data_IF_057385251604
#
_entry.id   IF_057385251604
#
_cell.length_a   1.000
_cell.length_b   1.000
_cell.length_c   1.000
_cell.angle_alpha   90.00
_cell.angle_beta   90.00
_cell.angle_gamma   90.00
#
_symmetry.space_group_name_H-M   'P 1'
#
loop_
_entity.id
_entity.type
_entity.pdbx_description
1 polymer ?
#
# COMPACT_ATOMS: atom_id res chain seq x y z
N UNK A 1 -3.17 11.13 -60.91
CA UNK A 1 -3.13 11.61 -58.81
C UNK A 1 -3.09 10.29 -58.27
N UNK A 2 -1.58 10.85 -57.76
CA UNK A 2 -0.90 9.91 -56.68
C UNK A 2 -1.73 10.12 -55.36
N UNK A 3 -2.10 8.96 -55.05
CA UNK A 3 -2.46 9.08 -53.03
C UNK A 3 -1.13 9.49 -52.53
N UNK A 4 -1.23 10.39 -51.79
CA UNK A 4 0.07 10.58 -50.46
C UNK A 4 -0.14 9.21 -49.66
N UNK A 5 0.85 8.28 -49.43
CA UNK A 5 0.93 6.85 -48.74
C UNK A 5 1.67 7.66 -47.08
N UNK A 6 0.62 7.85 -46.32
CA UNK A 6 0.86 7.74 -44.96
C UNK A 6 1.63 7.20 -44.01
N UNK A 7 3.00 7.18 -43.60
CA UNK A 7 3.58 5.73 -42.70
C UNK A 7 2.91 5.86 -41.43
N UNK A 8 2.38 5.13 -41.01
CA UNK A 8 1.98 5.45 -39.73
C UNK A 8 3.14 4.73 -38.31
N UNK A 9 3.88 5.57 -37.75
CA UNK A 9 5.10 4.96 -36.66
C UNK A 9 4.54 5.09 -35.99
N UNK A 10 4.48 3.87 -34.58
CA UNK A 10 3.85 3.74 -33.70
C UNK A 10 5.26 3.46 -32.70
N UNK A 11 4.89 4.40 -31.98
CA UNK A 11 5.64 4.75 -31.05
C UNK A 11 5.06 4.07 -29.21
N UNK A 12 6.00 3.37 -29.51
CA UNK A 12 5.43 3.14 -27.96
C UNK A 12 5.84 3.66 -26.42
N UNK A 13 4.74 4.87 -26.35
CA UNK A 13 5.36 6.03 -24.84
C UNK A 13 4.54 5.04 -23.70
N UNK A 14 5.96 5.11 -23.02
CA UNK A 14 5.51 4.25 -21.65
C UNK A 14 4.38 5.56 -20.80
N UNK A 15 3.01 4.71 -20.78
CA UNK A 15 2.10 5.92 -20.01
C UNK A 15 2.95 6.29 -18.76
N UNK A 16 2.69 7.23 -18.35
CA UNK A 16 3.10 8.59 -17.76
C UNK A 16 2.44 7.36 -16.34
N UNK A 17 0.61 7.57 -16.38
CA UNK A 17 -0.08 6.83 -14.92
C UNK A 17 0.36 5.61 -14.74
N UNK A 18 1.62 5.05 -15.28
CA UNK A 18 1.85 3.13 -14.71
C UNK A 18 3.09 3.92 -14.34
N UNK A 19 4.11 4.56 -14.48
CA UNK A 19 4.71 5.34 -13.70
C UNK A 19 4.44 5.53 -11.99
N UNK A 20 3.18 6.70 -12.62
CA UNK A 20 2.65 7.11 -10.72
C UNK A 20 2.06 6.07 -10.02
N UNK A 21 1.45 4.92 -11.14
CA UNK A 21 0.97 3.77 -9.94
C UNK A 21 2.32 3.27 -9.46
N UNK A 22 3.44 2.86 -9.50
CA UNK A 22 4.00 2.05 -8.99
C UNK A 22 4.79 3.16 -8.03
N UNK A 23 5.10 4.19 -8.43
CA UNK A 23 5.34 5.34 -7.32
C UNK A 23 5.32 5.54 -6.06
N UNK A 24 3.52 5.41 -6.47
CA UNK A 24 2.65 5.55 -5.54
C UNK A 24 2.45 4.46 -4.53
N UNK A 25 2.03 3.32 -4.70
CA UNK A 25 2.43 1.83 -4.90
C UNK A 25 4.14 1.82 -3.75
N UNK A 26 4.85 2.28 -4.20
CA UNK A 26 6.10 2.25 -3.51
C UNK A 26 5.79 3.30 -2.39
N UNK A 27 5.55 4.15 -2.20
CA UNK A 27 5.14 4.95 -1.45
C UNK A 27 3.86 4.55 -0.20
N UNK A 28 3.02 3.62 -0.78
CA UNK A 28 2.46 2.46 0.23
C UNK A 28 3.42 1.59 0.73
N UNK A 29 4.10 1.06 0.34
CA UNK A 29 5.29 -0.13 1.22
C UNK A 29 5.69 0.37 1.81
N UNK A 30 6.80 2.07 1.94
CA UNK A 30 6.90 2.57 2.75
C UNK A 30 6.43 2.63 3.77
N UNK A 31 5.22 3.54 3.63
CA UNK A 31 4.84 3.95 4.92
C UNK A 31 3.55 2.80 5.79
N UNK A 32 3.44 1.94 5.14
CA UNK A 32 3.09 0.73 5.52
C UNK A 32 3.99 0.12 6.67
N UNK A 33 5.52 0.00 6.34
CA UNK A 33 6.63 -0.17 7.04
C UNK A 33 6.69 0.30 7.51
N UNK A 34 6.81 1.60 8.05
CA UNK A 34 6.87 2.49 8.64
C UNK A 34 5.63 2.54 9.68
N UNK A 35 4.56 1.88 9.58
CA UNK A 35 3.58 2.38 10.49
C UNK A 35 4.13 0.74 11.24
N UNK A 36 3.99 -0.33 10.78
CA UNK A 36 4.43 -1.61 11.33
C UNK A 36 5.59 -1.62 12.01
N UNK A 37 6.22 -0.55 12.15
CA UNK A 37 7.49 -0.70 13.15
C UNK A 37 7.13 0.13 14.55
N UNK A 38 6.75 1.00 14.31
CA UNK A 38 5.99 1.98 15.35
C UNK A 38 4.85 1.42 16.42
N UNK A 39 5.01 2.17 17.53
CA UNK A 39 3.87 1.48 19.00
C UNK A 39 3.09 2.57 18.89
N UNK A 40 2.72 3.43 18.19
CA UNK A 40 1.86 4.60 18.01
C UNK A 40 0.97 4.16 17.39
N UNK A 41 -0.08 3.82 17.66
CA UNK A 41 -1.54 3.35 16.68
C UNK A 41 -2.50 3.81 17.31
N UNK A 42 -2.69 2.97 18.84
CA UNK A 42 -3.39 3.64 19.46
C UNK A 42 -2.96 3.94 20.68
N UNK A 43 -3.51 4.94 21.55
CA UNK A 43 -3.14 5.05 22.72
C UNK A 43 -4.43 5.28 24.19
N UNK A 44 -4.49 4.32 25.21
CA UNK A 44 -5.50 4.36 26.10
C UNK A 44 -4.67 4.88 27.30
N UNK A 45 -5.56 5.01 28.36
CA UNK A 45 -5.29 5.46 29.93
C UNK A 45 -3.89 4.76 30.36
N UNK A 46 -3.78 4.01 30.01
CA UNK A 46 -2.93 2.66 30.36
C UNK A 46 -1.58 2.92 29.54
N UNK A 47 -1.19 2.86 28.36
CA UNK A 47 -0.67 2.62 27.23
C UNK A 47 -0.22 3.54 25.98
N UNK A 48 0.55 2.84 25.21
CA UNK A 48 0.42 3.38 23.66
C UNK A 48 0.56 1.32 23.15
N UNK A 49 -0.11 1.03 21.88
CA UNK A 49 -0.27 -0.13 21.43
C UNK A 49 0.11 0.35 19.63
N UNK A 50 1.10 -0.41 19.34
CA UNK A 50 1.12 -0.59 17.92
C UNK A 50 0.99 -2.27 17.74
N UNK A 51 1.56 -2.84 16.09
CA UNK A 51 1.61 -3.86 15.77
C UNK A 51 2.65 -4.91 16.71
N UNK A 52 3.53 -4.52 16.34
CA UNK A 52 5.01 -5.03 16.88
C UNK A 52 5.39 -4.93 18.91
N UNK A 53 4.97 -3.68 19.17
CA UNK A 53 5.39 -2.97 20.78
C UNK A 53 4.18 -2.58 21.31
N UNK A 54 4.30 -3.16 22.40
CA UNK A 54 3.10 -2.33 23.10
C UNK A 54 4.07 -1.52 24.36
N UNK A 55 3.72 -0.76 24.87
CA UNK A 55 4.35 0.21 26.13
C UNK A 55 3.34 0.53 26.92
N UNK A 56 3.89 -0.03 27.90
CA UNK A 56 2.52 0.42 29.54
C UNK A 56 2.91 1.53 30.80
N UNK A 57 2.34 2.00 30.94
CA UNK A 57 2.65 2.68 32.20
C UNK A 57 1.78 1.63 33.27
N UNK A 58 4.18 1.20 33.77
CA UNK A 58 3.28 0.64 35.13
C UNK A 58 3.36 1.39 36.40
N UNK A 59 2.35 1.20 37.57
CA UNK A 59 3.03 2.19 38.80
C UNK A 59 3.28 0.44 39.65
N UNK A 60 4.31 1.06 39.83
CA UNK A 60 5.19 -0.04 40.87
C UNK A 60 4.75 0.63 42.41
N UNK A 61 3.76 -0.41 43.29
CA UNK A 61 3.39 -0.45 44.48
C UNK A 61 4.99 -1.16 45.43
N UNK A 62 5.18 -0.22 46.41
CA UNK A 62 6.44 -1.00 47.12
C UNK A 62 5.74 -0.50 48.44
N UNK A 63 5.24 -1.68 49.46
CA UNK A 63 4.87 -1.04 50.82
C UNK A 63 3.20 -0.07 50.85
N UNK A 64 2.32 -0.31 49.81
CA UNK A 64 0.93 0.70 49.43
C UNK A 64 1.27 1.74 49.16
N UNK A 65 2.56 2.49 48.79
CA UNK A 65 2.45 3.94 47.87
C UNK A 65 3.03 3.51 46.82
N UNK A 66 2.27 4.29 46.07
CA UNK A 66 2.79 4.62 44.60
C UNK A 66 4.35 5.24 44.54
N UNK A 67 5.49 4.21 44.06
CA UNK A 67 6.97 4.84 44.61
C UNK A 67 7.13 5.17 43.00
N UNK A 68 6.93 4.49 42.12
CA UNK A 68 7.32 5.37 40.30
C UNK A 68 6.56 4.34 39.83
N UNK A 69 5.68 5.10 38.37
CA UNK A 69 5.62 4.80 36.98
C UNK A 69 6.67 4.83 36.58
N UNK A 70 6.55 3.69 35.61
CA UNK A 70 7.41 2.81 34.55
C UNK A 70 6.69 2.78 33.56
N UNK A 71 7.71 3.24 31.88
CA UNK A 71 7.23 2.65 30.89
C UNK A 71 7.94 1.15 30.69
N UNK A 72 6.79 0.35 30.93
CA UNK A 72 7.46 -0.77 30.53
C UNK A 72 7.28 -1.30 28.91
N UNK A 73 8.10 -1.36 27.84
CA UNK A 73 7.69 -1.59 26.28
C UNK A 73 8.22 -3.10 26.73
N UNK A 74 7.08 -4.14 25.61
CA UNK A 74 7.44 -5.32 25.52
C UNK A 74 7.41 -5.77 24.22
N UNK A 75 8.20 -6.42 23.41
CA UNK A 75 8.28 -6.82 22.02
C UNK A 75 6.79 -8.35 22.08
N UNK A 76 6.10 -8.03 21.24
CA UNK A 76 4.87 -9.12 20.96
C UNK A 76 3.64 -8.24 21.40
N UNK A 77 3.40 -7.35 21.84
CA UNK A 77 1.69 -6.98 22.51
C UNK A 77 1.19 -7.54 23.09
N UNK A 78 1.06 -8.99 23.64
CA UNK A 78 0.67 -9.97 24.16
C UNK A 78 0.09 -9.77 25.48
N UNK A 79 0.45 -8.54 26.24
CA UNK A 79 0.29 -8.59 27.84
C UNK A 79 -1.04 -7.91 27.94
N UNK A 80 -1.69 -7.04 26.99
CA UNK A 80 -3.21 -6.66 27.85
C UNK A 80 -4.42 -7.71 26.62
N UNK A 81 -4.19 -8.65 27.38
CA UNK A 81 -5.83 -9.26 27.24
C UNK A 81 -5.44 -9.84 26.09
N UNK A 82 -5.14 -11.39 26.02
CA UNK A 82 -5.44 -12.20 25.18
C UNK A 82 -6.84 -13.06 24.28
N UNK A 83 -7.65 -12.08 25.06
CA UNK A 83 -9.05 -12.05 24.30
C UNK A 83 -9.68 -11.02 23.36
N UNK A 84 -8.47 -10.21 23.26
CA UNK A 84 -8.71 -9.42 21.65
C UNK A 84 -7.62 -9.93 20.33
N UNK A 85 -8.59 -11.23 20.30
CA UNK A 85 -7.71 -12.38 18.80
C UNK A 85 -7.42 -11.14 17.74
N UNK A 86 -7.94 -9.85 17.35
CA UNK A 86 -7.60 -8.83 16.60
C UNK A 86 -6.20 -8.59 16.42
N UNK A 87 -5.68 -8.56 17.51
CA UNK A 87 -4.20 -8.00 17.66
C UNK A 87 -2.99 -8.42 17.02
N UNK A 88 -3.16 -10.24 17.15
CA UNK A 88 -2.51 -10.66 16.41
C UNK A 88 -2.75 -11.11 14.82
N UNK A 89 -3.86 -11.01 14.58
CA UNK A 89 -4.31 -10.95 13.58
C UNK A 89 -4.00 -9.99 12.15
N UNK A 90 -3.94 -8.79 13.36
CA UNK A 90 -3.62 -7.68 12.57
C UNK A 90 -2.30 -7.65 11.72
N UNK A 91 -1.63 -8.25 13.08
CA UNK A 91 0.12 -8.55 12.59
C UNK A 91 -0.19 -8.97 11.59
N UNK A 92 -0.41 -10.02 11.26
CA UNK A 92 -0.54 -11.30 10.01
C UNK A 92 -0.61 -10.21 8.74
N UNK A 93 -1.85 -10.10 8.92
CA UNK A 93 -2.07 -9.29 7.83
C UNK A 93 -1.92 -8.11 7.16
N UNK A 94 -1.05 -7.15 7.95
CA UNK A 94 -0.13 -6.04 7.93
C UNK A 94 1.50 -6.46 6.86
N UNK A 95 1.91 -7.94 7.46
CA UNK A 95 2.64 -8.85 6.92
C UNK A 95 2.51 -9.01 5.66
N UNK A 96 1.11 -9.63 5.70
CA UNK A 96 0.55 -10.27 4.60
C UNK A 96 0.56 -8.76 3.20
N UNK A 97 -0.47 -7.98 3.77
CA UNK A 97 -0.31 -6.78 2.93
C UNK A 97 1.20 -5.98 1.91
N UNK A 98 2.30 -5.80 3.29
CA UNK A 98 3.30 -5.28 2.77
C UNK A 98 4.12 -6.37 1.77
N UNK A 99 3.69 -7.94 1.90
CA UNK A 99 4.35 -8.66 0.89
C UNK A 99 3.40 -8.53 -0.33
N UNK A 100 2.18 -8.36 -0.55
CA UNK A 100 1.78 -7.89 -1.46
C UNK A 100 2.09 -6.83 -2.18
N UNK A 101 2.23 -5.92 -2.02
CA UNK A 101 2.34 -4.31 -2.52
C UNK A 101 3.80 -5.12 -2.73
N UNK A 102 4.68 -5.15 -2.19
CA UNK A 102 6.40 -5.57 -2.61
C UNK A 102 6.24 -6.35 -3.76
N UNK A 103 5.11 -7.77 -3.97
CA UNK A 103 5.23 -8.45 -5.12
C UNK A 103 4.97 -7.61 -6.32
N UNK A 104 3.63 -6.75 -5.72
CA UNK A 104 2.77 -5.93 -6.90
C UNK A 104 3.70 -4.74 -7.58
N UNK A 105 4.32 -4.12 -6.66
CA UNK A 105 5.64 -3.23 -6.97
C UNK A 105 6.43 -4.09 -8.37
N UNK A 106 7.52 -5.27 -7.88
CA UNK A 106 7.72 -6.09 -9.13
C UNK A 106 7.53 -6.61 -9.98
N UNK A 107 5.84 -7.49 -10.18
CA UNK A 107 5.33 -7.48 -11.40
C UNK A 107 5.29 -6.45 -11.98
N UNK A 108 4.70 -5.26 -11.78
CA UNK A 108 4.40 -3.73 -11.98
C UNK A 108 5.89 -3.41 -12.98
N UNK A 109 6.86 -3.71 -12.59
CA UNK A 109 8.30 -3.04 -13.10
C UNK A 109 8.54 -4.24 -14.09
N UNK A 110 7.97 -5.49 -14.12
CA UNK A 110 8.16 -6.62 -14.85
C UNK A 110 7.50 -6.28 -15.73
N UNK A 111 6.10 -5.93 -15.67
CA UNK A 111 5.13 -5.37 -17.12
C UNK A 111 6.18 -4.49 -18.27
N UNK A 112 6.90 -3.47 -17.48
CA UNK A 112 7.38 -2.80 -18.40
C UNK A 112 8.87 -2.85 -19.44
N UNK A 113 9.18 -3.96 -18.68
CA UNK A 113 10.60 -4.94 -19.34
C UNK A 113 10.66 -6.01 -20.11
N UNK A 114 9.26 -5.98 -20.93
CA UNK A 114 8.99 -6.76 -21.26
C UNK A 114 7.93 -6.75 -22.68
N UNK A 115 9.09 -6.71 -23.84
CA UNK A 115 8.62 -6.59 -25.57
C UNK A 115 7.29 -6.94 -25.74
N UNK A 116 6.93 -7.81 -25.49
CA UNK A 116 5.67 -8.66 -26.17
C UNK A 116 4.45 -8.45 -25.46
N UNK A 117 3.33 -7.87 -26.22
CA UNK A 117 2.32 -7.51 -25.38
C UNK A 117 1.38 -8.64 -24.30
N UNK A 118 1.01 -9.54 -25.27
CA UNK A 118 0.69 -10.64 -24.49
C UNK A 118 0.90 -10.86 -22.85
N UNK A 119 2.01 -11.03 -22.58
CA UNK A 119 2.95 -11.13 -21.26
C UNK A 119 2.56 -10.06 -20.77
N UNK A 120 2.84 -9.17 -21.18
CA UNK A 120 2.84 -7.40 -20.98
C UNK A 120 1.76 -7.81 -19.96
N UNK A 121 0.50 -7.61 -20.27
CA UNK A 121 -0.84 -7.61 -20.43
C UNK A 121 -1.12 -8.35 -18.97
N UNK A 122 -0.62 -9.54 -19.13
CA UNK A 122 -0.91 -10.78 -17.95
C UNK A 122 0.03 -10.15 -16.59
N UNK A 123 0.79 -10.05 -16.75
CA UNK A 123 1.66 -9.37 -15.62
C UNK A 123 0.77 -8.18 -15.30
N UNK A 124 0.71 -6.99 -15.46
CA UNK A 124 -0.13 -6.00 -15.43
C UNK A 124 -1.92 -6.47 -14.66
N UNK A 125 -2.17 -7.62 -14.85
CA UNK A 125 -3.60 -8.07 -14.62
C UNK A 125 -3.18 -8.96 -13.61
N UNK A 126 -2.13 -9.38 -13.49
CA UNK A 126 -1.89 -9.88 -12.00
C UNK A 126 -0.88 -8.85 -11.07
N UNK A 127 -0.61 -7.80 -11.32
CA UNK A 127 -0.93 -6.17 -11.01
C UNK A 127 -1.92 -6.08 -9.77
N UNK A 128 -2.96 -5.66 -11.20
CA UNK A 128 -4.17 -5.33 -10.44
C UNK A 128 -4.83 -6.43 -9.21
N UNK A 129 -4.52 -7.41 -9.84
CA UNK A 129 -5.13 -8.55 -8.70
C UNK A 129 -4.46 -8.27 -7.26
N UNK A 130 -3.25 -8.07 -7.42
CA UNK A 130 -2.41 -7.90 -6.27
C UNK A 130 -2.56 -7.02 -5.08
N UNK A 131 -2.88 -5.37 -6.24
CA UNK A 131 -3.03 -4.09 -5.58
C UNK A 131 -4.79 -4.82 -4.87
N UNK A 132 -5.63 -5.11 -5.72
CA UNK A 132 -6.91 -5.28 -5.09
C UNK A 132 -6.97 -6.16 -3.80
N UNK A 133 -6.20 -7.42 -3.50
CA UNK A 133 -5.91 -7.93 -2.26
C UNK A 133 -5.70 -7.23 -1.31
N UNK A 134 -4.26 -6.74 -1.66
CA UNK A 134 -3.81 -5.46 -0.67
C UNK A 134 -4.65 -4.57 -0.40
N UNK A 135 -5.23 -3.46 -1.28
CA UNK A 135 -6.20 -2.79 -0.75
C UNK A 135 -7.39 -3.55 0.15
N UNK A 136 -8.08 -4.96 -0.15
CA UNK A 136 -8.99 -5.01 1.04
C UNK A 136 -8.54 -5.13 2.55
N UNK A 137 -7.09 -6.09 2.63
CA UNK A 137 -6.59 -6.16 3.45
C UNK A 137 -6.64 -5.43 4.08
N UNK A 138 -6.13 -4.24 3.63
CA UNK A 138 -6.24 -2.57 4.20
C UNK A 138 -7.49 -1.75 4.93
N UNK A 139 -7.81 -1.87 3.94
CA UNK A 139 -9.78 -1.51 4.48
C UNK A 139 -10.21 -2.38 5.65
N UNK A 140 -9.98 -3.79 5.74
CA UNK A 140 -10.57 -4.38 6.66
C UNK A 140 -9.33 -4.46 7.88
N UNK A 141 -8.26 -3.89 8.18
CA UNK A 141 -7.31 -3.78 9.18
C UNK A 141 -7.91 -2.41 9.67
N UNK A 142 -8.07 -1.48 9.12
CA UNK A 142 -8.76 0.18 8.98
C UNK A 142 -10.09 -0.15 10.05
N UNK A 143 -11.04 -1.23 9.41
CA UNK A 143 -12.27 -1.34 10.10
C UNK A 143 -12.17 -2.56 11.39
N UNK A 144 -11.23 -3.08 11.42
CA UNK A 144 -10.78 -4.37 12.85
C UNK A 144 -10.09 -3.51 13.95
N UNK A 145 -9.69 -2.73 13.72
CA UNK A 145 -8.67 -2.04 14.95
C UNK A 145 -9.99 -1.06 15.94
N UNK A 146 -10.51 -0.49 15.09
CA UNK A 146 -11.28 0.30 16.08
C UNK A 146 -12.89 -0.14 16.82
N UNK A 147 -13.05 -1.20 15.85
CA UNK A 147 -13.92 -2.44 16.48
C UNK A 147 -13.96 -3.24 17.79
N UNK A 148 -12.10 -3.32 17.63
CA UNK A 148 -11.68 -4.29 18.72
C UNK A 148 -11.27 -3.79 20.13
N UNK A 149 -11.53 -2.11 20.33
CA UNK A 149 -11.60 -1.19 21.24
C UNK A 149 -12.78 -0.56 21.15
N UNK A 150 -14.12 -1.02 21.04
CA UNK A 150 -15.08 -0.35 21.59
C UNK A 150 -15.81 -0.13 22.46
N UNK A 151 -14.88 -1.21 23.39
CA UNK A 151 -14.89 -1.20 24.98
C UNK A 151 -14.68 -0.42 25.69
N UNK A 152 -13.28 0.02 25.09
CA UNK A 152 -12.66 0.70 26.09
C UNK A 152 -12.63 2.76 25.30
N UNK A 153 -11.99 3.38 26.17
CA UNK A 153 -11.86 4.92 25.75
C UNK A 153 -10.50 5.01 24.90
N UNK A 154 -9.92 4.99 23.75
CA UNK A 154 -9.33 5.06 23.31
C UNK A 154 -8.60 6.67 21.98
N UNK A 155 -7.91 6.69 22.02
CA UNK A 155 -7.26 7.70 20.96
C UNK A 155 -6.33 7.41 19.80
N UNK A 156 -6.69 7.33 18.30
CA UNK A 156 -5.88 7.36 17.61
C UNK A 156 -4.46 7.66 17.83
N UNK A 157 -3.48 7.37 17.28
CA UNK A 157 -2.03 7.85 17.07
C UNK A 157 -1.48 8.08 15.70
N UNK A 158 -1.04 8.92 15.63
CA UNK A 158 -0.35 9.32 14.08
C UNK A 158 -0.40 8.07 13.06
N UNK A 159 0.44 6.97 13.74
CA UNK A 159 1.05 5.85 13.00
C UNK A 159 -0.57 4.70 12.16
N UNK A 160 -1.95 5.03 12.73
CA UNK A 160 -2.86 5.15 12.71
C UNK A 160 -3.28 5.55 10.75
N UNK A 161 -3.05 7.22 11.66
CA UNK A 161 -3.11 8.36 10.28
C UNK A 161 -2.63 7.62 9.34
N UNK A 162 -1.37 7.60 9.48
CA UNK A 162 -0.13 7.53 8.39
C UNK A 162 -0.84 5.49 7.56
N UNK A 163 -0.70 5.06 8.05
CA UNK A 163 -1.58 3.23 7.73
C UNK A 163 -2.69 3.89 6.64
N UNK A 164 -3.83 4.93 6.96
CA UNK A 164 -5.14 5.44 6.74
C UNK A 164 -4.49 6.01 4.97
N UNK A 165 -3.36 6.71 5.26
CA UNK A 165 -2.40 7.65 3.95
C UNK A 165 -2.40 6.67 3.30
N UNK A 166 -1.84 5.75 3.91
CA UNK A 166 -0.87 4.65 2.98
C UNK A 166 -2.15 3.50 1.60
N UNK A 167 -2.88 3.18 2.63
CA UNK A 167 -4.36 2.82 2.22
C UNK A 167 -5.29 3.49 0.94
N UNK A 168 -5.42 5.17 1.06
CA UNK A 168 -5.74 6.03 0.19
C UNK A 168 -4.56 5.37 -1.43
N UNK A 169 -3.13 5.79 -1.09
CA UNK A 169 -2.53 5.55 -2.07
C UNK A 169 -2.27 4.59 -2.81
N UNK A 170 -2.70 3.30 -2.19
CA UNK A 170 -2.69 1.89 -3.20
C UNK A 170 -4.27 1.71 -3.55
N UNK A 171 -5.18 2.70 -2.82
CA UNK A 171 -6.80 2.84 -3.43
C UNK A 171 -6.67 3.22 -5.05
N UNK A 172 -5.94 4.54 -4.41
CA UNK A 172 -5.25 5.27 -6.22
C UNK A 172 -4.87 4.57 -7.34
N UNK A 173 -4.05 3.95 -6.40
CA UNK A 173 -3.06 2.96 -7.53
C UNK A 173 -3.76 1.83 -8.45
N UNK A 174 -4.68 1.48 -7.67
CA UNK A 174 -5.75 0.26 -8.22
C UNK A 174 -6.98 0.74 -9.14
N UNK A 175 -7.83 1.98 -8.40
CA UNK A 175 -8.41 2.51 -9.58
C UNK A 175 -7.75 2.82 -10.87
N UNK A 176 -6.55 3.63 -10.82
CA UNK A 176 -5.75 4.04 -12.17
C UNK A 176 -5.42 2.59 -12.54
N UNK A 177 -4.62 1.69 -11.86
CA UNK A 177 -4.52 0.31 -12.98
C UNK A 177 -5.59 -0.28 -13.51
N UNK A 178 -6.57 -0.27 -13.09
CA UNK A 178 -8.31 -0.39 -13.87
C UNK A 178 -8.04 0.41 -14.89
N UNK A 179 -8.46 1.19 -14.62
CA UNK A 179 -8.68 2.40 -16.06
C UNK A 179 -7.73 2.09 -16.54
N UNK A 180 -6.61 2.03 -16.53
CA UNK A 180 -5.41 1.86 -17.87
C UNK A 180 -5.05 0.46 -18.20
N UNK A 181 -6.00 -0.64 -17.62
CA UNK A 181 -5.92 -1.56 -17.75
C UNK A 181 -6.52 -1.93 -19.55
N UNK A 182 -7.16 -1.45 -20.10
CA UNK A 182 -7.71 -1.55 -21.55
C UNK A 182 -6.80 0.11 -22.61
N UNK A 183 -6.50 0.85 -22.25
CA UNK A 183 -5.74 1.95 -22.47
C UNK A 183 -4.34 1.42 -23.23
N UNK A 184 -4.49 1.14 -24.54
CA UNK A 184 -3.32 0.92 -25.65
C UNK A 184 -2.47 1.55 -25.54
N UNK A 185 -1.02 1.35 -25.10
CA UNK A 185 0.34 1.93 -24.93
C UNK A 185 0.73 2.75 -26.62
N UNK A 186 -0.85 2.65 -27.35
CA UNK A 186 -0.01 2.92 -28.85
C UNK A 186 -0.54 4.12 -29.32
N UNK A 187 0.33 5.34 -29.07
CA UNK A 187 -0.09 6.34 -29.66
C UNK A 187 0.52 6.36 -31.72
N UNK A 188 -0.42 6.56 -32.48
CA UNK A 188 -0.19 6.68 -33.68
C UNK A 188 0.61 7.78 -34.32
N UNK A 189 1.90 8.12 -34.38
CA UNK A 189 2.40 9.49 -34.95
C UNK A 189 1.72 9.17 -36.59
N UNK A 190 1.40 10.21 -37.27
CA UNK A 190 1.57 10.32 -39.04
C UNK A 190 2.90 10.80 -39.17
N UNK A 191 3.82 9.83 -39.38
CA UNK A 191 4.91 10.15 -40.48
C UNK A 191 4.87 10.68 -42.12
N UNK A 192 4.39 11.91 -42.08
CA UNK A 192 4.57 12.69 -43.45
C UNK A 192 5.74 12.16 -44.19
N UNK A 193 5.52 11.47 -45.41
CA UNK A 193 6.88 11.29 -46.07
C UNK A 193 7.44 12.30 -47.07
N UNK A 194 8.51 12.85 -46.76
CA UNK A 194 8.89 14.71 -46.97
C UNK A 194 9.13 14.27 -48.57
N UNK A 195 9.77 12.94 -49.19
CA UNK A 195 10.09 12.42 -50.14
C UNK A 195 8.66 12.38 -50.89
N UNK A 196 7.21 13.19 -50.81
CA UNK A 196 6.25 13.49 -51.62
C UNK A 196 6.57 14.63 -51.92
N UNK A 197 7.52 16.13 -51.05
CA UNK A 197 7.31 17.29 -51.45
C UNK A 197 8.32 17.39 -52.48
N UNK A 198 9.40 16.47 -52.54
CA UNK A 198 10.40 16.74 -54.04
C UNK A 198 10.59 16.81 -55.12
N UNK A 199 8.91 16.58 -55.69
CA UNK A 199 8.35 16.63 -57.12
C UNK A 199 7.80 17.92 -57.61
#
# INVERSE_FOLDING_TARGET
MYAPRAKFERIYVVSPIKVAIIFLTSLHCLFLFVAFLTSFWIQTHRGHYGPLYSCEKRSHCKHGFITSITMECHQNGFFYDTKIFSIPLTIILLIVSLFLSFISVITANLSFVRKTFSIRHRYWLCTILLLSFATLIDCFILVCIPFSYRSQIYHFQWAYGVHCGATLFISVSLIAAILTCNIDDVHYIEAIDDSAIEK
#
